data_IF_697557757094
#
_entry.id   IF_697557757094
#
_cell.length_a   1.000
_cell.length_b   1.000
_cell.length_c   1.000
_cell.angle_alpha   90.00
_cell.angle_beta   90.00
_cell.angle_gamma   90.00
#
_symmetry.space_group_name_H-M   'P 1'
#
loop_
_entity.id
_entity.type
_entity.pdbx_description
1 polymer ?
#
# COMPACT_ATOMS: atom_id res chain seq x y z
N UNK A 1 -14.10 -5.08 -0.26
CA UNK A 1 -15.44 -4.84 0.73
C UNK A 1 -14.89 -3.65 0.91
N UNK A 2 -15.89 -2.36 1.15
CA UNK A 2 -15.09 -1.09 1.44
C UNK A 2 -15.31 -1.36 2.96
N UNK A 3 -13.88 -0.48 3.36
CA UNK A 3 -13.99 -0.61 5.33
C UNK A 3 -15.29 0.73 5.29
N UNK A 4 -16.50 0.33 5.86
CA UNK A 4 -17.16 1.51 6.37
C UNK A 4 -16.71 2.42 7.45
N UNK A 5 -17.33 3.75 7.87
CA UNK A 5 -17.22 4.62 8.46
C UNK A 5 -16.61 4.59 9.84
N UNK A 6 -16.77 3.44 10.67
CA UNK A 6 -16.20 2.85 11.99
C UNK A 6 -14.88 1.80 11.66
N UNK A 7 -14.30 1.21 10.35
CA UNK A 7 -13.77 0.46 10.03
C UNK A 7 -12.37 0.93 9.54
N UNK A 8 -12.20 2.75 9.45
CA UNK A 8 -11.17 3.34 9.16
C UNK A 8 -10.35 3.55 10.27
N UNK A 9 -10.92 3.92 11.59
CA UNK A 9 -10.39 4.74 12.47
C UNK A 9 -9.50 3.28 12.98
N UNK A 10 -10.27 2.33 13.16
CA UNK A 10 -9.72 0.75 13.48
C UNK A 10 -8.56 0.18 12.49
N UNK A 11 -8.47 0.24 11.59
CA UNK A 11 -7.61 0.05 10.11
C UNK A 11 -6.28 1.02 10.69
N UNK A 12 -6.73 2.15 11.15
CA UNK A 12 -5.59 3.79 11.41
C UNK A 12 -4.89 3.34 12.31
N UNK A 13 -5.63 2.80 13.41
CA UNK A 13 -4.87 2.26 14.67
C UNK A 13 -3.68 1.17 14.61
N UNK A 14 -4.41 0.15 13.43
CA UNK A 14 -3.84 -1.32 13.41
C UNK A 14 -2.40 -0.71 12.63
N UNK A 15 -2.17 0.31 11.45
CA UNK A 15 -1.52 0.71 10.97
C UNK A 15 -0.33 1.02 11.90
N UNK A 16 -0.86 2.07 12.63
CA UNK A 16 -0.06 2.84 13.58
C UNK A 16 0.92 1.40 14.29
N UNK A 17 0.62 0.27 14.64
CA UNK A 17 1.04 -0.56 15.24
C UNK A 17 1.94 -1.71 14.29
N UNK A 18 2.07 -1.65 13.58
CA UNK A 18 2.58 -2.65 12.83
C UNK A 18 0.94 -3.52 12.09
N UNK A 19 0.64 -3.13 10.90
CA UNK A 19 -0.19 -3.92 10.10
C UNK A 19 0.20 -5.72 10.61
N UNK A 20 -0.46 -6.11 10.99
CA UNK A 20 -0.65 -8.01 11.31
C UNK A 20 -1.59 -8.18 10.05
N UNK A 21 -1.26 -9.74 9.73
CA UNK A 21 -2.33 -10.26 8.51
C UNK A 21 -3.33 -10.77 9.36
N UNK A 22 -4.20 -10.98 8.79
CA UNK A 22 -5.40 -11.59 9.25
C UNK A 22 -6.54 -10.92 8.78
N UNK A 23 -7.78 -11.04 9.07
CA UNK A 23 -9.39 -11.20 7.88
C UNK A 23 -9.22 -10.52 7.30
N UNK A 24 -8.60 -8.73 7.50
CA UNK A 24 -9.07 -7.83 6.91
C UNK A 24 -7.84 -6.56 6.06
N UNK A 25 -6.74 -7.37 6.48
CA UNK A 25 -5.68 -7.49 5.51
C UNK A 25 -4.63 -8.47 5.14
N UNK A 26 -3.98 -8.21 3.98
CA UNK A 26 -3.08 -9.18 3.32
C UNK A 26 -1.89 -8.34 3.54
N UNK A 27 -0.80 -8.98 4.44
CA UNK A 27 0.53 -8.18 4.63
C UNK A 27 1.13 -9.10 3.89
N UNK A 28 2.19 -8.49 2.76
CA UNK A 28 3.62 -8.63 2.40
C UNK A 28 4.26 -8.18 2.86
N UNK A 29 5.86 -8.58 3.09
CA UNK A 29 6.60 -8.09 3.38
C UNK A 29 8.22 -8.77 2.29
N UNK A 30 9.13 -8.24 1.94
CA UNK A 30 10.23 -8.61 1.29
C UNK A 30 9.36 -9.00 0.20
N UNK A 31 9.03 -8.26 -0.72
CA UNK A 31 8.22 -9.06 -1.99
C UNK A 31 8.95 -8.06 -2.90
N UNK A 32 9.94 -8.86 -4.20
CA UNK A 32 10.29 -7.56 -5.13
C UNK A 32 8.94 -7.22 -6.02
N UNK A 33 8.09 -7.66 -6.52
CA UNK A 33 7.14 -7.29 -6.75
C UNK A 33 5.75 -7.62 -6.27
N UNK A 34 4.87 -6.85 -6.47
CA UNK A 34 2.82 -6.90 -6.07
C UNK A 34 2.28 -6.40 -7.14
N UNK A 35 1.34 -7.01 -7.73
CA UNK A 35 0.55 -6.44 -8.50
C UNK A 35 -1.45 -6.39 -7.84
N UNK A 36 -1.78 -5.65 -8.05
CA UNK A 36 -2.75 -5.10 -7.62
C UNK A 36 -3.85 -5.20 -9.19
N UNK A 37 -4.89 -5.36 -8.64
CA UNK A 37 -6.08 -5.43 -9.65
C UNK A 37 -7.50 -5.22 -9.01
N UNK A 38 -8.19 -4.43 -9.49
CA UNK A 38 -9.65 -4.40 -8.97
C UNK A 38 -10.68 -4.48 -10.57
N UNK A 39 -12.04 -4.78 -10.22
CA UNK A 39 -12.46 -5.11 -10.90
C UNK A 39 -13.30 -4.21 -11.86
N UNK A 40 -13.24 -2.57 -11.44
CA UNK A 40 -13.48 -1.22 -11.80
C UNK A 40 -12.43 -0.52 -11.47
N UNK A 41 -11.99 1.00 -12.11
CA UNK A 41 -10.98 1.51 -12.04
C UNK A 41 -11.39 2.35 -10.35
N UNK A 42 -10.00 2.39 -9.73
CA UNK A 42 -10.02 2.72 -8.40
C UNK A 42 -8.90 3.70 -8.38
N UNK A 43 -8.95 4.94 -7.42
CA UNK A 43 -8.46 6.02 -7.19
C UNK A 43 -6.87 5.48 -6.86
N UNK A 44 -6.02 5.73 -7.14
CA UNK A 44 -4.38 5.41 -6.69
C UNK A 44 -3.54 6.64 -5.83
N UNK A 45 -3.18 6.66 -5.06
CA UNK A 45 -2.24 7.37 -4.29
C UNK A 45 -1.05 6.55 -4.25
N UNK A 46 0.66 7.73 -4.44
CA UNK A 46 1.19 7.31 -3.96
C UNK A 46 2.32 8.24 -3.73
N UNK A 47 3.18 7.86 -2.40
CA UNK A 47 3.86 9.03 -1.80
C UNK A 47 3.33 10.63 -1.56
N UNK A 48 2.23 10.61 -1.44
CA UNK A 48 1.52 12.00 -1.28
C UNK A 48 0.64 12.58 -2.91
N UNK A 49 0.90 11.75 -3.67
CA UNK A 49 -0.04 12.22 -5.08
C UNK A 49 -0.82 11.19 -5.34
N UNK A 50 -1.60 12.18 -6.51
CA UNK A 50 -2.92 11.27 -7.07
C UNK A 50 -2.80 11.41 -8.62
N UNK A 51 -2.15 9.64 -8.55
CA UNK A 51 -2.48 9.02 -10.67
C UNK A 51 -3.31 8.41 -11.05
N UNK A 52 -4.82 9.40 -10.00
CA UNK A 52 -5.56 8.68 -11.22
C UNK A 52 -6.17 7.90 -10.49
N UNK A 53 -7.49 7.30 -11.57
CA UNK A 53 -8.31 5.80 -11.34
C UNK A 53 -7.74 5.12 -12.18
N UNK A 54 -7.09 3.75 -11.62
CA UNK A 54 -6.04 2.73 -12.37
C UNK A 54 -7.04 1.10 -11.85
N UNK A 55 -7.59 0.25 -13.02
CA UNK A 55 -7.67 -0.98 -12.75
C UNK A 55 -6.58 -1.65 -12.32
N UNK A 56 -5.10 -1.25 -12.59
CA UNK A 56 -4.48 -2.63 -12.26
C UNK A 56 -2.90 -1.67 -11.78
N UNK A 57 -2.33 -1.69 -11.09
CA UNK A 57 -1.28 -1.52 -10.27
C UNK A 57 -0.02 -2.04 -10.26
N UNK A 58 1.20 -2.04 -11.09
CA UNK A 58 2.66 -2.85 -10.75
C UNK A 58 3.35 -1.89 -9.78
N UNK A 59 3.81 -2.61 -8.19
CA UNK A 59 4.86 -2.49 -8.16
C UNK A 59 6.10 -3.36 -7.73
N UNK A 60 7.16 -2.47 -8.33
CA UNK A 60 8.46 -3.51 -8.39
C UNK A 60 9.54 -2.52 -7.84
N UNK A 61 10.46 -3.39 -6.69
CA UNK A 61 10.98 -2.79 -6.05
C UNK A 61 12.66 -3.17 -6.81
N UNK A 62 13.28 -1.94 -7.21
CA UNK A 62 14.69 -2.19 -8.11
C UNK A 62 15.60 -1.66 -6.70
N UNK A 63 16.43 -2.97 -5.94
CA UNK A 63 17.08 -2.84 -5.01
C UNK A 63 18.45 -1.99 -5.82
N UNK A 64 18.91 -1.54 -4.72
CA UNK A 64 20.12 -0.07 -4.66
C UNK A 64 20.31 0.72 -5.99
N UNK A 65 18.51 1.28 -6.11
CA UNK A 65 18.15 2.05 -7.13
C UNK A 65 18.52 3.39 -6.82
N UNK A 66 18.91 4.10 -5.67
CA UNK A 66 19.15 5.35 -5.77
C UNK A 66 20.17 4.86 -4.17
N UNK A 67 21.45 6.03 -4.18
CA UNK A 67 22.38 6.18 -3.73
C UNK A 67 21.65 7.39 -2.45
N UNK A 68 21.70 7.18 -1.34
CA UNK A 68 21.08 8.36 -0.37
C UNK A 68 22.51 8.97 0.45
N UNK A 69 22.83 10.17 0.70
CA UNK A 69 23.54 10.83 1.85
C UNK A 69 22.55 10.79 3.29
N UNK A 70 23.18 10.07 4.23
CA UNK A 70 23.17 9.50 5.55
C UNK A 70 23.92 11.22 6.57
N UNK A 71 23.27 11.57 7.43
CA UNK A 71 24.05 12.27 8.31
C UNK A 71 25.12 10.59 8.89
N UNK A 72 25.57 10.46 9.26
CA UNK A 72 26.73 9.93 10.10
C UNK A 72 26.69 9.97 11.82
#
# INVERSE_FOLDING_TARGET
RALGALGLPRAAVALTRGASAGRRFVVVEDADRIVVRCDIPLPLQVDGEDLGDVETAVFEAERDAVAVLTSG
#
